data_IF_846724678692
#
_entry.id   IF_846724678692
#
_cell.length_a   1.000
_cell.length_b   1.000
_cell.length_c   1.000
_cell.angle_alpha   90.00
_cell.angle_beta   90.00
_cell.angle_gamma   90.00
#
_symmetry.space_group_name_H-M   'P 1'
#
loop_
_entity.id
_entity.type
_entity.pdbx_description
1 polymer ?
#
# COMPACT_ATOMS: atom_id res chain seq x y z
N UNK A 1 -5.74 -6.38 -40.18
CA UNK A 1 -5.94 -5.24 -39.23
C UNK A 1 -5.05 -5.41 -37.95
N UNK A 2 -3.97 -5.28 -37.88
CA UNK A 2 -3.11 -5.37 -36.38
C UNK A 2 -3.45 -3.62 -35.54
N UNK A 3 -3.87 -4.69 -34.67
CA UNK A 3 -4.43 -3.48 -33.76
C UNK A 3 -2.73 -2.70 -33.00
N UNK A 4 -2.64 -1.49 -33.45
CA UNK A 4 -1.89 -0.91 -33.49
C UNK A 4 -1.48 -0.40 -31.28
N UNK A 5 -1.59 -1.72 -30.71
CA UNK A 5 -1.01 -2.05 -29.81
C UNK A 5 0.02 -2.16 -29.51
N UNK A 6 1.02 -0.75 -28.78
CA UNK A 6 2.59 -0.95 -28.37
C UNK A 6 2.63 -2.35 -27.44
N UNK A 7 3.61 -3.22 -27.86
CA UNK A 7 3.15 -4.58 -26.71
C UNK A 7 4.18 -3.95 -25.42
N UNK A 8 3.20 -4.93 -24.52
CA UNK A 8 3.82 -4.82 -23.31
C UNK A 8 5.24 -5.37 -22.57
N UNK A 9 5.66 -6.13 -23.68
CA UNK A 9 7.20 -6.81 -23.40
C UNK A 9 7.89 -7.29 -24.71
N UNK A 10 8.87 -6.80 -25.32
CA UNK A 10 9.75 -6.84 -26.41
C UNK A 10 10.74 -8.29 -25.95
N UNK A 11 11.00 -9.11 -26.63
CA UNK A 11 12.26 -10.10 -26.79
C UNK A 11 13.41 -8.96 -27.79
N UNK A 12 14.39 -8.82 -27.08
CA UNK A 12 15.61 -8.07 -27.84
C UNK A 12 17.11 -9.20 -28.80
N UNK A 13 17.12 -10.12 -27.59
CA UNK A 13 17.54 -10.97 -27.73
C UNK A 13 17.63 -12.30 -27.80
N UNK A 14 17.87 -13.66 -27.75
CA UNK A 14 17.65 -14.90 -27.11
C UNK A 14 16.17 -15.49 -27.54
N UNK A 15 16.33 -17.01 -27.78
CA UNK A 15 14.76 -17.47 -28.17
C UNK A 15 14.43 -18.31 -26.61
N UNK A 16 13.95 -17.69 -25.91
CA UNK A 16 13.04 -17.97 -24.45
C UNK A 16 11.92 -19.17 -24.81
N UNK A 17 11.91 -20.26 -24.34
CA UNK A 17 11.30 -21.32 -23.98
C UNK A 17 9.79 -20.46 -23.72
N UNK A 18 8.80 -21.20 -24.12
CA UNK A 18 7.09 -20.30 -23.94
C UNK A 18 7.03 -20.72 -22.37
N UNK A 19 7.75 -21.66 -21.26
CA UNK A 19 8.05 -21.59 -20.21
C UNK A 19 8.34 -20.56 -19.36
N UNK A 20 9.81 -20.35 -20.01
CA UNK A 20 10.45 -19.03 -19.69
C UNK A 20 9.39 -17.58 -19.82
N UNK A 21 9.08 -17.48 -20.73
CA UNK A 21 7.94 -16.05 -21.03
C UNK A 21 6.75 -16.43 -20.43
N UNK A 22 6.18 -17.44 -20.01
CA UNK A 22 5.04 -17.76 -19.42
C UNK A 22 5.58 -17.11 -17.72
N UNK A 23 6.87 -18.36 -17.43
CA UNK A 23 6.87 -17.22 -15.80
C UNK A 23 7.27 -15.91 -15.86
N UNK A 24 8.15 -15.45 -16.90
CA UNK A 24 8.19 -13.90 -16.82
C UNK A 24 6.57 -12.86 -17.02
N UNK A 25 5.57 -13.29 -17.45
CA UNK A 25 4.43 -12.89 -17.51
C UNK A 25 4.07 -13.26 -15.91
N UNK A 26 3.68 -14.48 -15.71
CA UNK A 26 3.29 -14.35 -14.47
C UNK A 26 4.15 -13.05 -13.09
N UNK A 27 5.08 -12.96 -13.13
CA UNK A 27 5.98 -12.22 -12.32
C UNK A 27 5.54 -10.51 -12.68
N UNK A 28 5.68 -10.20 -14.07
CA UNK A 28 5.00 -9.15 -14.52
C UNK A 28 3.94 -8.64 -14.17
N UNK A 29 2.59 -9.56 -14.07
CA UNK A 29 1.22 -9.32 -13.70
C UNK A 29 1.15 -9.24 -11.87
N UNK A 30 2.47 -9.98 -11.43
CA UNK A 30 2.14 -10.01 -9.74
C UNK A 30 2.43 -8.81 -9.10
N UNK A 31 3.44 -8.45 -10.05
CA UNK A 31 4.07 -7.09 -9.61
C UNK A 31 3.18 -5.97 -10.00
N UNK A 32 2.30 -6.29 -10.90
CA UNK A 32 1.24 -4.72 -11.61
C UNK A 32 0.00 -4.82 -11.14
N UNK A 33 0.04 -5.95 -10.22
CA UNK A 33 -1.32 -6.02 -9.54
C UNK A 33 -1.42 -4.83 -8.06
N UNK A 34 -2.23 -3.83 -8.60
CA UNK A 34 -2.43 -2.91 -7.26
C UNK A 34 -2.87 -3.69 -6.22
N UNK A 35 -1.89 -3.88 -5.27
CA UNK A 35 -2.85 -4.04 -3.59
C UNK A 35 -3.76 -3.07 -3.13
N UNK A 36 -4.67 -3.41 -3.35
CA UNK A 36 -6.02 -2.61 -2.44
C UNK A 36 -5.29 -1.95 -1.29
N UNK A 37 -5.23 -0.73 -1.06
CA UNK A 37 -4.63 -0.02 0.83
C UNK A 37 -5.72 -0.14 1.17
N UNK A 38 -5.48 -1.60 1.99
CA UNK A 38 -6.55 -1.61 3.19
C UNK A 38 -6.22 -0.01 3.90
N UNK A 39 -6.91 0.50 4.09
CA UNK A 39 -7.29 2.07 5.01
C UNK A 39 -7.70 1.10 6.59
N UNK A 40 -6.88 1.21 7.50
CA UNK A 40 -7.80 1.01 8.59
C UNK A 40 -9.00 2.07 8.93
N UNK A 41 -10.31 0.94 9.41
CA UNK A 41 -10.80 2.03 9.66
C UNK A 41 -10.69 3.21 10.46
N UNK A 42 -10.65 3.92 10.91
CA UNK A 42 -10.54 5.02 11.61
C UNK A 42 -11.29 4.77 12.84
N UNK A 43 -10.87 4.44 13.84
CA UNK A 43 -11.51 4.49 15.56
C UNK A 43 -11.20 5.70 16.08
N UNK A 44 -13.01 6.05 16.50
CA UNK A 44 -13.45 7.48 17.06
C UNK A 44 -12.14 7.40 18.04
N UNK A 45 -11.61 8.63 18.96
CA UNK A 45 -10.88 8.84 19.99
C UNK A 45 -10.94 7.63 21.16
N UNK A 46 -11.69 7.31 21.60
CA UNK A 46 -12.39 6.74 22.49
C UNK A 46 -11.88 5.14 22.56
N UNK A 47 -11.77 4.68 21.46
CA UNK A 47 -11.99 3.07 20.75
C UNK A 47 -10.08 2.86 20.38
N UNK A 48 -9.27 4.37 20.61
CA UNK A 48 -7.78 4.81 19.94
C UNK A 48 -7.07 3.90 20.96
N UNK A 49 -6.09 2.92 20.92
CA UNK A 49 -4.96 2.46 21.73
C UNK A 49 -3.63 3.63 21.73
N UNK A 50 -4.05 5.07 21.07
CA UNK A 50 -2.99 5.94 21.14
C UNK A 50 -2.93 6.75 22.54
N UNK A 51 -3.52 6.32 23.51
CA UNK A 51 -3.50 6.47 24.86
C UNK A 51 -2.74 5.68 25.98
N UNK A 52 -2.25 4.40 25.05
CA UNK A 52 -1.37 3.54 25.65
C UNK A 52 0.10 3.96 25.29
N UNK A 53 0.42 4.51 24.67
CA UNK A 53 1.59 5.34 24.27
C UNK A 53 1.76 6.52 24.37
N UNK A 54 2.73 6.94 25.88
CA UNK A 54 2.87 8.30 26.28
C UNK A 54 3.36 8.98 24.91
N UNK A 55 2.29 10.07 24.40
CA UNK A 55 3.13 10.98 23.42
C UNK A 55 3.28 12.66 24.13
N UNK A 56 4.09 13.27 23.14
CA UNK A 56 4.64 14.50 23.98
C UNK A 56 3.15 15.41 23.42
N UNK A 57 3.06 16.37 24.72
CA UNK A 57 1.77 16.73 24.60
C UNK A 57 2.00 18.31 23.88
N UNK A 58 1.15 18.22 22.57
CA UNK A 58 1.38 19.09 21.74
C UNK A 58 0.97 20.72 22.47
N UNK A 59 1.73 21.86 21.86
CA UNK A 59 1.37 22.79 22.20
C UNK A 59 0.64 24.13 21.26
N UNK A 60 -0.92 23.91 21.30
CA UNK A 60 -1.41 25.04 20.18
C UNK A 60 -2.82 24.67 20.45
N UNK A 61 -3.90 24.46 19.47
CA UNK A 61 -5.11 24.36 19.56
C UNK A 61 -5.28 22.63 19.40
N UNK A 62 -6.17 22.06 20.59
CA UNK A 62 -6.21 20.87 21.12
C UNK A 62 -5.27 20.72 22.10
N UNK A 63 -4.31 20.89 22.43
CA UNK A 63 -3.77 20.08 23.42
C UNK A 63 -4.16 20.34 24.88
N UNK A 64 -5.19 21.18 25.61
CA UNK A 64 -5.90 21.01 26.40
C UNK A 64 -6.61 19.64 25.79
N UNK A 65 -7.56 19.20 25.00
CA UNK A 65 -7.81 18.16 24.91
C UNK A 65 -7.79 17.04 25.15
N UNK A 66 -6.16 17.18 24.76
CA UNK A 66 -5.39 16.19 24.40
C UNK A 66 -4.76 15.78 26.37
N UNK A 67 -4.66 16.62 27.32
CA UNK A 67 -4.32 16.65 28.69
C UNK A 67 -5.47 15.62 29.05
N UNK A 68 -6.54 15.37 28.85
CA UNK A 68 -7.48 14.62 29.73
C UNK A 68 -7.58 13.09 28.85
N UNK A 69 -6.91 12.49 27.91
CA UNK A 69 -6.75 11.40 27.68
C UNK A 69 -6.16 10.23 28.21
N UNK A 70 -6.94 9.63 29.06
CA UNK A 70 -6.83 8.22 30.16
C UNK A 70 -5.74 7.22 29.22
N UNK A 71 -4.46 7.00 29.56
CA UNK A 71 -4.09 5.84 29.58
C UNK A 71 -4.48 4.81 30.56
N UNK A 72 -5.30 3.59 30.26
CA UNK A 72 -5.71 2.50 31.24
C UNK A 72 -4.33 1.95 31.31
#
# INVERSE_FOLDING_TARGET
MSDDQRPLLRVLRGEPTAEELAALAVVVAALSQRRERHRPTPVGAWASYADGHRRALQVGAGGWRASGRFAQ
#
